data_IF_534787714904
#
_entry.id   IF_534787714904
#
_cell.length_a   1.000
_cell.length_b   1.000
_cell.length_c   1.000
_cell.angle_alpha   90.00
_cell.angle_beta   90.00
_cell.angle_gamma   90.00
#
_symmetry.space_group_name_H-M   'P 1'
#
loop_
_entity.id
_entity.type
_entity.pdbx_description
1 polymer ?
#
# COMPACT_ATOMS: atom_id res chain seq x y z
N UNK A 1 31.42 0.40 3.18
CA UNK A 1 30.87 0.25 3.93
C UNK A 1 29.62 0.71 3.50
N UNK A 2 28.17 0.09 3.11
CA UNK A 2 26.99 0.59 2.61
C UNK A 2 26.10 -0.24 3.08
N UNK A 3 24.74 0.50 3.70
CA UNK A 3 23.75 -0.16 3.97
C UNK A 3 22.96 0.71 3.36
N UNK A 4 22.10 0.12 1.82
CA UNK A 4 20.77 0.00 1.53
C UNK A 4 19.80 -0.80 2.47
N UNK A 5 19.10 -0.43 3.64
CA UNK A 5 17.83 -0.77 3.98
C UNK A 5 16.83 0.37 4.21
N UNK A 6 15.42 0.11 3.49
CA UNK A 6 14.74 1.02 3.70
C UNK A 6 13.79 0.55 2.13
N UNK A 7 14.01 0.31 1.33
CA UNK A 7 12.99 0.11 0.68
C UNK A 7 12.34 -1.51 -0.27
N UNK A 8 12.59 -2.31 0.63
CA UNK A 8 12.63 -3.92 -0.23
C UNK A 8 11.42 -4.31 0.14
N UNK A 9 10.60 -4.13 1.21
CA UNK A 9 9.16 -4.86 1.70
C UNK A 9 7.83 -4.14 1.39
N UNK A 10 7.57 -3.39 1.12
CA UNK A 10 6.37 -2.37 1.10
C UNK A 10 5.22 -3.33 0.94
N UNK A 11 5.36 -4.69 0.38
CA UNK A 11 4.04 -5.56 -0.32
C UNK A 11 4.17 -6.46 0.65
N UNK A 12 4.39 -6.51 1.76
CA UNK A 12 4.24 -7.66 2.76
C UNK A 12 3.21 -7.64 4.18
N UNK A 13 2.86 -6.28 4.27
CA UNK A 13 2.14 -5.63 5.27
C UNK A 13 0.30 -5.82 5.06
N UNK A 14 -0.17 -6.46 3.78
CA UNK A 14 -1.66 -6.61 3.46
C UNK A 14 -2.08 -7.84 3.38
N UNK A 15 -1.47 -8.78 4.22
CA UNK A 15 -2.25 -10.13 3.94
C UNK A 15 -1.51 -10.67 5.34
N UNK A 16 -2.44 -10.56 6.42
CA UNK A 16 -2.17 -10.79 7.85
C UNK A 16 -2.33 -12.44 7.90
N UNK A 17 -2.99 -13.07 6.97
CA UNK A 17 -3.39 -14.83 7.07
C UNK A 17 -2.56 -15.49 6.28
N UNK A 18 -2.24 -15.35 5.26
CA UNK A 18 -0.52 -16.52 4.90
C UNK A 18 0.50 -16.70 5.47
N UNK A 19 0.60 -17.92 5.90
CA UNK A 19 1.43 -18.34 6.27
C UNK A 19 2.49 -19.28 4.89
N UNK A 20 3.71 -18.22 4.34
CA UNK A 20 4.20 -18.69 3.78
C UNK A 20 5.64 -20.20 3.71
N UNK A 21 6.14 -20.73 2.92
CA UNK A 21 6.73 -22.00 3.04
C UNK A 21 8.12 -21.33 3.00
N UNK A 22 8.73 -21.70 3.80
CA UNK A 22 10.50 -21.76 4.36
C UNK A 22 10.90 -21.83 2.73
N UNK A 23 12.31 -20.47 2.20
CA UNK A 23 13.23 -20.37 1.58
C UNK A 23 14.32 -20.59 1.93
N UNK A 24 15.50 -21.06 1.16
CA UNK A 24 16.67 -21.62 1.50
C UNK A 24 17.77 -20.58 0.85
N UNK A 25 18.78 -20.59 1.56
CA UNK A 25 19.47 -19.28 1.92
C UNK A 25 20.86 -19.22 1.03
N UNK A 26 21.34 -20.09 -0.26
CA UNK A 26 22.07 -20.04 -0.79
C UNK A 26 22.44 -19.25 -1.59
N UNK A 27 22.24 -17.73 -2.11
CA UNK A 27 22.86 -17.51 -3.25
C UNK A 27 22.82 -16.03 -3.02
N UNK A 28 23.59 -15.58 -2.01
CA UNK A 28 23.89 -14.04 -1.91
C UNK A 28 25.27 -13.04 -2.51
N UNK A 29 25.85 -13.98 -3.45
CA UNK A 29 26.93 -13.85 -3.94
C UNK A 29 27.33 -12.83 -5.33
N UNK A 30 26.28 -12.55 -6.16
CA UNK A 30 25.77 -11.88 -7.20
C UNK A 30 25.44 -10.35 -7.32
N UNK A 31 24.69 -10.23 -6.47
CA UNK A 31 24.47 -8.46 -6.57
C UNK A 31 25.13 -7.46 -5.75
N UNK A 32 26.27 -7.21 -5.47
CA UNK A 32 27.05 -6.64 -5.18
C UNK A 32 27.27 -5.03 -5.93
N UNK A 33 26.74 -4.91 -7.42
CA UNK A 33 27.46 -3.71 -8.62
C UNK A 33 26.64 -2.81 -8.47
N UNK A 34 24.96 -3.10 -8.24
CA UNK A 34 23.85 -1.28 -8.39
C UNK A 34 23.69 -0.78 -7.45
N UNK A 35 24.81 -0.31 -6.68
CA UNK A 35 24.77 0.86 -5.67
C UNK A 35 25.23 2.22 -6.22
N UNK A 36 24.27 3.11 -7.15
CA UNK A 36 24.36 4.51 -7.73
C UNK A 36 23.14 5.42 -7.68
N UNK A 37 21.94 5.47 -6.84
CA UNK A 37 20.86 6.21 -6.59
C UNK A 37 20.23 6.25 -5.68
N UNK A 38 20.94 6.54 -4.29
CA UNK A 38 20.48 7.73 -3.59
C UNK A 38 22.35 8.45 -3.69
N UNK A 39 22.08 9.70 -4.19
CA UNK A 39 22.45 11.18 -3.71
C UNK A 39 22.31 10.86 -2.14
N UNK A 40 23.98 10.51 -1.64
CA UNK A 40 23.99 10.89 -0.10
C UNK A 40 23.23 12.23 -0.24
N UNK A 41 22.36 12.73 0.77
CA UNK A 41 21.91 14.05 0.99
C UNK A 41 23.12 14.90 1.31
N UNK A 42 23.69 14.58 0.57
CA UNK A 42 24.86 16.08 1.20
C UNK A 42 23.97 16.56 0.49
N UNK A 43 23.50 17.38 1.94
CA UNK A 43 22.99 18.95 1.94
C UNK A 43 24.59 19.76 1.92
N UNK A 44 24.34 20.72 0.64
CA UNK A 44 25.92 21.19 0.77
C UNK A 44 26.53 22.25 1.57
N UNK A 45 25.69 22.25 2.75
CA UNK A 45 26.36 22.39 4.10
C UNK A 45 26.58 21.30 5.39
N UNK A 46 26.50 20.47 4.94
CA UNK A 46 27.28 19.33 6.37
C UNK A 46 26.24 18.83 7.12
N UNK A 47 24.89 18.79 6.90
CA UNK A 47 23.57 18.12 7.75
C UNK A 47 24.61 17.20 8.88
N UNK A 48 24.57 18.06 10.26
CA UNK A 48 25.09 17.15 10.97
C UNK A 48 23.91 16.35 12.12
N UNK A 49 23.91 15.28 12.13
CA UNK A 49 22.78 14.27 13.04
C UNK A 49 22.90 15.36 14.59
N UNK A 50 21.56 15.29 15.17
CA UNK A 50 22.08 15.27 16.88
C UNK A 50 21.90 14.60 17.64
N UNK A 51 23.23 14.11 18.39
CA UNK A 51 23.60 13.15 19.14
C UNK A 51 22.02 13.05 20.46
N UNK A 52 22.04 13.61 20.47
CA UNK A 52 20.38 13.38 21.61
C UNK A 52 19.32 12.98 20.49
N UNK A 53 19.04 13.17 19.25
CA UNK A 53 18.04 12.40 18.63
C UNK A 53 18.53 11.10 17.94
N UNK A 54 19.41 10.82 18.05
CA UNK A 54 19.81 9.15 17.55
C UNK A 54 19.16 8.45 18.88
N UNK A 55 17.42 8.56 18.59
CA UNK A 55 16.83 7.38 19.81
C UNK A 55 15.55 6.99 18.82
N UNK A 56 15.05 6.48 19.33
CA UNK A 56 13.77 5.75 19.18
C UNK A 56 12.51 6.55 20.22
N UNK A 57 13.08 7.09 21.21
CA UNK A 57 12.09 7.60 21.94
C UNK A 57 11.06 8.55 21.45
N UNK A 58 9.87 7.74 21.25
CA UNK A 58 9.21 8.43 20.74
C UNK A 58 8.27 9.76 21.47
N UNK A 59 8.47 9.56 22.93
CA UNK A 59 8.14 11.59 23.08
C UNK A 59 8.88 12.27 23.07
N UNK A 60 10.13 11.97 23.31
CA UNK A 60 11.48 12.87 22.81
C UNK A 60 11.30 13.44 21.09
N UNK A 61 11.12 12.58 20.39
CA UNK A 61 10.73 13.09 18.89
C UNK A 61 9.50 13.71 18.85
N UNK A 62 8.19 13.49 19.58
CA UNK A 62 7.16 14.00 19.48
C UNK A 62 7.52 15.50 19.64
N UNK A 63 7.94 15.59 21.21
CA UNK A 63 8.38 16.60 21.69
C UNK A 63 9.02 18.24 20.95
N UNK A 64 10.26 17.21 19.93
CA UNK A 64 11.21 18.09 19.02
C UNK A 64 10.25 18.16 18.26
N UNK A 65 9.59 17.49 17.55
CA UNK A 65 8.65 17.83 16.28
C UNK A 65 7.62 19.15 16.04
N UNK A 66 6.76 18.61 17.56
CA UNK A 66 5.94 19.95 18.18
C UNK A 66 6.28 21.17 18.62
N UNK A 67 7.92 21.44 18.84
CA UNK A 67 8.47 22.28 19.89
C UNK A 67 7.40 23.01 20.57
N UNK A 68 6.83 22.01 22.05
CA UNK A 68 6.45 22.65 22.90
C UNK A 68 6.81 23.61 23.85
N UNK A 69 7.87 23.51 23.73
CA UNK A 69 8.85 24.53 24.50
C UNK A 69 9.45 25.92 24.02
N UNK A 70 8.73 26.19 22.43
CA UNK A 70 9.36 27.35 22.32
C UNK A 70 7.68 28.77 22.39
N UNK A 71 7.75 29.26 23.80
CA UNK A 71 6.57 30.23 23.76
C UNK A 71 6.34 30.74 22.22
N UNK A 72 4.73 30.81 22.44
CA UNK A 72 3.99 31.32 21.06
C UNK A 72 4.28 32.73 20.31
N UNK A 73 5.14 34.04 21.23
CA UNK A 73 4.92 35.09 21.83
C UNK A 73 5.40 35.56 20.24
N UNK A 74 5.92 35.43 19.17
CA UNK A 74 6.39 35.80 18.41
C UNK A 74 6.74 34.71 16.74
N UNK A 75 6.75 33.16 17.11
CA UNK A 75 7.50 32.20 15.68
C UNK A 75 6.73 32.51 14.66
N UNK A 76 7.32 32.99 13.64
CA UNK A 76 7.50 33.07 12.58
C UNK A 76 7.53 30.94 12.11
N UNK A 77 6.76 30.75 11.71
CA UNK A 77 6.53 29.07 11.45
C UNK A 77 8.16 28.81 10.18
N UNK A 78 9.40 28.00 11.13
CA UNK A 78 10.43 27.84 10.49
C UNK A 78 10.54 27.10 9.43
N UNK A 79 9.09 27.07 8.38
CA UNK A 79 8.90 26.51 7.27
C UNK A 79 8.17 27.47 6.46
N UNK A 80 7.38 28.48 7.04
CA UNK A 80 7.09 29.95 6.33
C UNK A 80 8.14 30.90 5.38
N UNK A 81 8.93 30.33 5.69
CA UNK A 81 10.00 31.63 5.27
C UNK A 81 9.90 31.72 3.48
N UNK A 82 9.47 32.69 2.99
CA UNK A 82 9.49 32.97 1.51
C UNK A 82 11.16 32.83 1.15
N UNK A 83 11.36 31.98 0.43
CA UNK A 83 13.10 32.22 -0.17
C UNK A 83 13.07 33.05 -1.46
N UNK A 84 14.29 34.63 -0.76
CA UNK A 84 14.45 35.25 -1.82
C UNK A 84 14.89 34.88 -3.27
N UNK A 85 15.70 33.60 -2.49
CA UNK A 85 16.86 32.85 -3.90
C UNK A 85 16.65 31.01 -3.57
N UNK A 86 16.37 30.54 -4.75
CA UNK A 86 15.61 29.06 -4.77
C UNK A 86 16.91 27.93 -4.69
N UNK A 87 18.13 28.45 -4.82
CA UNK A 87 19.70 27.56 -4.76
C UNK A 87 20.37 27.29 -3.21
N UNK A 88 19.71 28.07 -2.35
CA UNK A 88 20.35 27.49 -1.08
C UNK A 88 19.64 28.11 -0.13
N UNK A 89 18.78 27.40 0.55
CA UNK A 89 17.85 27.81 1.94
C UNK A 89 17.98 27.43 2.94
N UNK A 90 19.16 28.11 3.94
CA UNK A 90 19.30 27.43 4.76
C UNK A 90 18.45 26.83 5.97
N UNK A 91 18.36 25.55 6.45
CA UNK A 91 17.46 25.68 7.38
C UNK A 91 17.44 26.15 8.21
N UNK A 92 16.87 26.46 9.37
CA UNK A 92 17.11 26.77 10.66
C UNK A 92 17.12 25.68 11.13
N UNK A 93 18.02 25.37 12.52
CA UNK A 93 18.35 24.40 13.98
C UNK A 93 17.36 23.95 13.97
N UNK A 94 16.12 24.78 14.18
CA UNK A 94 15.39 23.85 14.64
C UNK A 94 14.08 23.36 13.72
N UNK A 95 14.36 23.52 12.14
CA UNK A 95 13.59 22.75 11.13
C UNK A 95 14.64 21.48 10.96
N UNK A 96 15.56 21.73 11.35
CA UNK A 96 17.28 20.92 11.11
C UNK A 96 16.56 19.57 11.68
N UNK A 97 16.48 19.78 13.31
CA UNK A 97 15.69 18.40 14.50
C UNK A 97 14.61 18.27 14.09
N UNK A 98 13.46 19.06 13.33
CA UNK A 98 12.07 18.42 13.31
C UNK A 98 12.14 17.44 12.06
N UNK A 99 13.17 17.80 11.35
CA UNK A 99 13.14 16.74 10.45
C UNK A 99 13.99 15.40 10.51
N UNK A 100 14.71 15.40 11.49
CA UNK A 100 15.76 14.68 11.74
C UNK A 100 14.85 13.75 13.18
N UNK A 101 13.94 14.75 13.84
CA UNK A 101 12.35 13.78 14.43
C UNK A 101 11.22 13.25 13.11
N UNK A 102 10.79 14.17 12.53
CA UNK A 102 10.15 13.49 11.40
C UNK A 102 10.50 11.95 10.83
N UNK A 103 12.22 12.05 10.50
CA UNK A 103 12.49 10.89 10.25
C UNK A 103 12.90 9.70 11.20
N UNK A 104 12.96 9.96 12.49
CA UNK A 104 13.21 8.52 12.82
C UNK A 104 12.11 8.39 13.64
N UNK A 105 10.83 9.36 13.91
CA UNK A 105 9.69 8.88 14.22
C UNK A 105 9.04 8.04 12.82
N UNK A 106 9.27 8.32 11.98
CA UNK A 106 8.33 7.52 10.52
C UNK A 106 9.69 6.43 10.79
N UNK A 107 10.86 6.20 10.75
CA UNK A 107 11.27 4.92 11.18
C UNK A 107 11.01 3.94 11.90
N UNK A 108 10.77 4.52 13.36
CA UNK A 108 9.93 3.72 14.61
C UNK A 108 8.37 3.22 14.06
N UNK A 109 7.52 4.07 13.55
CA UNK A 109 5.98 3.53 13.08
C UNK A 109 6.22 2.48 12.03
N UNK A 110 7.03 2.77 11.55
CA UNK A 110 7.39 1.27 9.95
C UNK A 110 7.87 0.26 10.73
N UNK A 111 9.26 0.76 11.22
CA UNK A 111 9.36 -0.96 12.16
C UNK A 111 8.37 -1.68 13.00
N UNK A 112 7.35 -1.00 14.03
CA UNK A 112 6.52 -1.27 14.53
C UNK A 112 5.26 -2.04 13.60
N UNK A 113 4.95 -1.32 12.93
CA UNK A 113 3.85 -1.94 11.75
C UNK A 113 4.13 -3.10 11.34
N UNK A 114 5.40 -3.44 11.17
CA UNK A 114 6.28 -4.48 10.48
C UNK A 114 6.35 -5.66 11.13
N UNK A 115 6.13 -5.61 12.86
CA UNK A 115 6.64 -6.20 13.94
C UNK A 115 8.43 -6.54 13.91
N UNK A 116 9.21 -5.17 13.37
CA UNK A 116 10.59 -5.88 13.64
C UNK A 116 11.10 -5.02 15.02
N UNK A 117 12.21 -6.10 15.20
CA UNK A 117 12.61 -5.05 17.13
C UNK A 117 13.76 -4.03 16.85
N UNK A 118 14.05 -3.61 15.48
CA UNK A 118 15.67 -2.85 15.36
C UNK A 118 14.82 -2.14 13.94
N UNK A 119 15.51 -0.88 14.17
CA UNK A 119 15.54 0.12 12.90
C UNK A 119 16.81 1.01 12.86
N UNK A 120 16.69 1.78 11.78
CA UNK A 120 17.93 2.90 11.40
C UNK A 120 17.54 4.17 12.07
N UNK A 121 17.45 4.60 12.79
CA UNK A 121 18.07 6.19 12.52
C UNK A 121 18.78 7.25 11.62
N UNK A 122 17.83 8.08 11.59
CA UNK A 122 19.30 9.43 10.73
C UNK A 122 20.40 8.85 11.00
N UNK A 123 20.69 9.29 12.01
CA UNK A 123 22.20 8.84 12.53
C UNK A 123 22.83 7.70 11.91
N UNK A 124 22.21 6.93 12.07
CA UNK A 124 22.99 5.11 11.77
C UNK A 124 23.28 5.31 10.66
N UNK A 125 22.37 6.02 9.35
CA UNK A 125 22.43 5.68 7.83
C UNK A 125 23.48 6.73 7.63
N UNK A 126 23.31 7.68 8.16
CA UNK A 126 24.37 8.97 7.81
C UNK A 126 26.08 8.56 8.16
N UNK A 127 26.36 7.51 9.17
CA UNK A 127 27.22 7.18 9.88
C UNK A 127 27.97 5.75 9.01
N UNK A 128 26.68 4.96 8.54
CA UNK A 128 26.79 3.55 8.09
C UNK A 128 27.01 2.68 8.80
N UNK A 129 26.16 2.72 10.13
CA UNK A 129 26.27 1.63 11.37
C UNK A 129 25.05 0.65 11.41
N UNK A 130 25.13 0.01 12.14
CA UNK A 130 23.47 -1.21 12.05
C UNK A 130 22.96 -0.98 12.87
N UNK A 131 21.26 -1.00 12.70
CA UNK A 131 19.86 -0.81 12.88
C UNK A 131 20.13 -0.67 14.84
N UNK A 132 19.71 0.05 15.31
CA UNK A 132 19.48 0.33 16.80
C UNK A 132 17.98 -0.55 16.97
N UNK A 133 18.64 -1.83 17.89
CA UNK A 133 17.21 -2.57 18.66
C UNK A 133 16.54 -1.57 19.29
N UNK A 134 15.24 -1.33 19.40
CA UNK A 134 14.22 0.15 19.62
C UNK A 134 14.58 0.35 21.33
N UNK A 135 14.47 -0.98 21.74
CA UNK A 135 14.76 -0.55 23.61
C UNK A 135 16.15 -0.36 23.58
N UNK A 136 17.35 -0.39 22.94
CA UNK A 136 18.42 0.16 23.15
C UNK A 136 18.42 1.77 22.77
N UNK A 137 17.96 2.20 22.00
CA UNK A 137 17.85 3.37 21.57
C UNK A 137 16.30 4.11 22.05
N UNK A 138 16.33 3.65 23.79
CA UNK A 138 15.64 4.30 23.85
C UNK A 138 13.94 4.38 23.82
N UNK A 139 13.20 3.37 23.17
CA UNK A 139 11.85 2.96 23.23
C UNK A 139 11.65 2.19 24.37
N UNK A 140 10.80 2.77 25.27
CA UNK A 140 10.17 2.23 26.36
C UNK A 140 8.90 2.39 26.34
N UNK A 141 8.47 2.19 25.70
CA UNK A 141 6.77 1.53 25.30
C UNK A 141 6.55 0.01 25.33
N UNK A 142 7.39 -0.63 24.89
CA UNK A 142 7.59 -1.81 24.98
C UNK A 142 7.44 -2.58 26.92
N UNK A 143 6.26 -3.54 27.03
CA UNK A 143 6.54 -4.57 28.39
C UNK A 143 7.69 -4.51 28.91
N UNK A 144 7.98 -4.36 29.93
CA UNK A 144 9.23 -4.67 31.03
C UNK A 144 9.32 -6.24 31.33
N UNK A 145 8.67 -7.21 30.94
CA UNK A 145 8.48 -8.16 31.07
C UNK A 145 8.70 -9.46 29.85
N UNK A 146 10.08 -9.74 29.87
CA UNK A 146 10.73 -10.07 28.73
C UNK A 146 10.06 -11.49 28.59
N UNK A 147 9.40 -12.21 29.03
CA UNK A 147 8.67 -13.50 29.14
C UNK A 147 7.11 -13.51 28.31
N UNK A 148 6.49 -12.06 28.04
CA UNK A 148 5.27 -11.78 27.20
C UNK A 148 5.78 -11.49 25.72
N UNK A 149 4.99 -12.33 24.98
CA UNK A 149 5.60 -11.95 23.02
C UNK A 149 5.16 -10.36 22.94
N UNK A 150 5.58 -9.52 22.68
CA UNK A 150 5.29 -8.00 22.23
C UNK A 150 4.35 -8.10 21.08
N UNK A 151 3.12 -7.56 21.79
CA UNK A 151 1.97 -6.91 20.64
C UNK A 151 2.37 -5.27 19.84
N UNK A 152 3.04 -5.66 18.99
CA UNK A 152 3.83 -4.45 17.84
C UNK A 152 2.70 -4.00 17.72
N UNK A 153 1.64 -4.60 17.13
CA UNK A 153 0.25 -3.55 16.90
C UNK A 153 -0.65 -2.65 17.36
N UNK A 154 -1.06 -3.13 18.90
CA UNK A 154 -1.31 -2.68 19.89
C UNK A 154 0.03 -1.26 20.14
N UNK A 155 1.32 -0.87 20.27
CA UNK A 155 2.40 -0.44 20.61
C UNK A 155 2.39 0.26 19.20
N UNK A 156 2.29 0.33 18.17
CA UNK A 156 2.07 0.89 17.19
C UNK A 156 0.35 2.12 17.21
N UNK A 157 -0.30 0.92 17.48
CA UNK A 157 -1.46 2.42 18.11
C UNK A 157 -1.52 3.07 18.78
N UNK A 158 -0.79 3.04 19.92
CA UNK A 158 -0.52 3.90 21.02
C UNK A 158 0.10 4.88 20.61
N UNK A 159 1.47 4.48 19.61
CA UNK A 159 2.29 5.81 19.00
C UNK A 159 1.35 6.53 18.29
N UNK A 160 0.89 6.43 17.82
CA UNK A 160 0.01 7.02 16.35
C UNK A 160 -1.30 7.79 17.04
N UNK A 161 -1.62 7.05 18.03
CA UNK A 161 -2.14 7.78 18.89
C UNK A 161 -1.59 9.00 19.74
N UNK A 162 -0.76 8.93 20.06
CA UNK A 162 0.08 9.75 20.37
C UNK A 162 0.83 10.96 19.73
N UNK A 163 0.88 10.62 18.44
CA UNK A 163 1.07 11.40 16.65
C UNK A 163 0.00 12.36 17.02
N UNK A 164 -0.99 11.97 17.16
CA UNK A 164 -2.24 13.07 17.15
C UNK A 164 -2.69 13.25 18.27
N UNK A 165 -2.38 13.38 19.40
CA UNK A 165 -2.73 13.88 20.60
C UNK A 165 -2.04 15.37 20.58
N UNK A 166 -0.32 14.97 20.06
CA UNK A 166 0.71 16.36 20.41
C UNK A 166 0.21 17.26 19.75
N UNK A 167 -0.35 17.48 18.24
CA UNK A 167 -0.84 17.95 17.37
C UNK A 167 0.32 17.90 16.53
N UNK A 168 1.61 16.60 16.66
CA UNK A 168 2.39 16.13 15.16
C UNK A 168 1.85 16.66 13.94
N UNK A 169 0.74 16.23 13.69
CA UNK A 169 0.33 15.59 12.42
C UNK A 169 -0.25 17.14 11.81
N UNK A 170 -0.43 17.82 12.56
CA UNK A 170 -0.43 19.25 12.10
C UNK A 170 0.98 19.87 11.28
N UNK A 171 1.99 19.77 12.07
CA UNK A 171 3.40 20.08 11.87
C UNK A 171 3.21 19.10 10.38
N UNK A 172 3.11 18.26 10.24
CA UNK A 172 3.59 17.67 9.60
C UNK A 172 3.27 18.01 7.88
N UNK A 173 1.87 18.22 8.10
CA UNK A 173 1.10 18.88 7.03
C UNK A 173 1.74 20.46 6.82
N UNK A 174 2.24 20.91 7.37
CA UNK A 174 2.88 22.57 7.42
C UNK A 174 4.61 21.88 6.28
N UNK A 175 4.96 20.90 7.30
CA UNK A 175 6.23 20.78 6.28
C UNK A 175 6.21 20.06 5.26
N UNK A 176 5.07 19.30 5.04
CA UNK A 176 4.71 18.57 3.86
C UNK A 176 4.52 20.18 2.45
N UNK A 177 3.72 21.04 2.77
CA UNK A 177 3.60 22.09 2.19
C UNK A 177 4.57 22.64 1.60
N UNK A 178 5.76 22.73 2.07
CA UNK A 178 6.65 23.05 1.92
C UNK A 178 7.76 22.39 0.91
N UNK A 179 7.35 22.80 -0.64
CA UNK A 179 8.46 22.46 -1.97
C UNK A 179 9.42 22.60 -1.72
N UNK A 180 10.19 23.10 -1.28
CA UNK A 180 11.18 23.41 -1.25
C UNK A 180 12.63 22.79 -1.19
N UNK A 181 11.99 21.12 -0.06
CA UNK A 181 12.61 20.20 -0.35
C UNK A 181 12.12 18.98 -0.06
N UNK A 182 12.46 18.41 -1.00
CA UNK A 182 11.87 17.25 -1.55
C UNK A 182 11.69 16.14 -0.60
N UNK A 183 12.76 15.74 -0.02
CA UNK A 183 13.27 14.91 0.74
C UNK A 183 12.31 15.16 2.33
N UNK A 184 11.50 15.99 2.92
CA UNK A 184 10.73 16.45 3.96
C UNK A 184 10.14 16.13 3.00
N UNK A 185 9.45 16.46 2.18
CA UNK A 185 7.87 15.89 1.64
C UNK A 185 7.60 14.54 1.39
N UNK A 186 8.80 13.87 1.18
CA UNK A 186 8.97 12.28 1.22
C UNK A 186 8.81 12.09 2.62
N UNK A 187 9.32 12.36 3.25
CA UNK A 187 9.76 11.48 4.75
C UNK A 187 8.17 12.31 5.62
N UNK A 188 7.21 13.42 5.30
CA UNK A 188 6.25 13.69 5.30
C UNK A 188 5.08 12.85 5.49
N UNK A 189 5.55 12.10 4.17
CA UNK A 189 4.38 10.77 3.26
C UNK A 189 4.39 10.10 3.51
N UNK A 190 5.69 9.01 4.10
CA UNK A 190 6.50 8.64 4.62
C UNK A 190 6.02 8.13 6.52
N UNK A 191 5.75 9.45 6.91
CA UNK A 191 4.77 9.75 8.36
C UNK A 191 3.58 9.12 8.14
N UNK A 192 3.34 9.83 7.11
CA UNK A 192 1.55 9.87 6.65
C UNK A 192 0.83 8.76 6.61
N UNK A 193 2.25 8.16 5.76
CA UNK A 193 1.29 6.36 5.22
C UNK A 193 1.02 5.49 6.38
N UNK A 194 2.30 5.75 7.28
CA UNK A 194 1.79 4.42 8.88
C UNK A 194 0.69 5.22 9.32
N UNK A 195 1.09 6.49 9.67
CA UNK A 195 -0.59 6.59 10.35
C UNK A 195 -1.55 6.63 9.83
N UNK A 196 -2.19 7.13 8.69
CA UNK A 196 -3.44 6.70 7.62
C UNK A 196 -3.62 5.03 7.64
N UNK A 197 -3.13 3.92 8.49
CA UNK A 197 -3.82 2.52 8.50
C UNK A 197 -4.10 2.77 9.75
N UNK A 198 -4.35 3.44 10.25
CA UNK A 198 -5.45 3.75 11.66
C UNK A 198 -6.29 4.26 11.19
N UNK A 199 -7.56 3.47 10.58
CA UNK A 199 -8.78 4.45 9.95
C UNK A 199 -9.18 5.38 10.73
N UNK A 200 -9.78 5.35 12.54
CA UNK A 200 -9.77 6.50 12.83
C UNK A 200 -9.12 8.33 12.10
N UNK A 201 -7.60 7.82 12.21
CA UNK A 201 -6.75 8.65 11.87
C UNK A 201 -6.40 8.78 10.24
N UNK A 202 -7.07 8.62 9.37
CA UNK A 202 -6.97 8.23 7.95
C UNK A 202 -8.34 9.19 7.70
N UNK A 203 -9.53 9.38 8.47
CA UNK A 203 -10.68 9.48 8.68
C UNK A 203 -10.23 11.17 8.82
N UNK A 204 -10.02 11.19 10.34
CA UNK A 204 -9.07 12.52 10.36
C UNK A 204 -8.54 13.34 9.49
N UNK A 205 -7.58 12.48 9.20
CA UNK A 205 -7.24 13.25 7.63
C UNK A 205 -7.72 13.65 6.02
N UNK A 206 -8.56 12.73 6.15
CA UNK A 206 -10.04 13.48 5.22
C UNK A 206 -10.76 14.69 5.87
N UNK A 207 -11.17 14.46 7.05
CA UNK A 207 -12.03 15.45 7.31
C UNK A 207 -11.60 17.02 7.17
N UNK A 208 -10.20 16.96 7.96
CA UNK A 208 -9.35 18.06 8.73
C UNK A 208 -8.43 18.35 7.49
N UNK A 209 -8.00 17.81 6.21
CA UNK A 209 -7.15 17.70 5.36
C UNK A 209 -7.68 17.60 3.93
N UNK A 210 -8.84 18.09 3.22
CA UNK A 210 -9.51 18.13 2.52
C UNK A 210 -8.97 18.02 1.01
N UNK A 211 -7.82 19.26 0.83
CA UNK A 211 -7.02 19.65 -0.31
C UNK A 211 -5.94 18.59 -0.36
N UNK A 212 -6.03 17.68 0.81
CA UNK A 212 -4.40 16.71 0.57
C UNK A 212 -4.61 15.71 -0.61
N UNK A 213 -6.09 15.51 -0.84
CA UNK A 213 -6.64 14.11 -1.51
C UNK A 213 -5.18 15.13 -3.27
N UNK A 214 -5.99 16.12 -2.98
CA UNK A 214 -5.81 17.11 -4.66
C UNK A 214 -3.88 17.10 -4.70
N UNK A 215 -3.77 17.63 -3.58
CA UNK A 215 -1.89 17.37 -3.58
C UNK A 215 -1.42 16.03 -3.62
N UNK A 216 -1.98 14.92 -3.51
CA UNK A 216 -1.62 13.28 -3.43
C UNK A 216 -1.76 12.87 -4.63
N UNK A 217 -2.87 13.41 -5.39
CA UNK A 217 -3.21 12.72 -6.51
C UNK A 217 -1.89 13.98 -8.06
N UNK A 218 -2.25 15.44 -7.62
CA UNK A 218 -0.80 16.26 -8.05
C UNK A 218 0.44 15.20 -8.44
N UNK A 219 1.16 14.68 -7.13
CA UNK A 219 2.38 14.01 -6.39
C UNK A 219 2.60 13.20 -7.19
N UNK A 220 1.20 12.34 -7.74
CA UNK A 220 1.02 10.99 -8.30
C UNK A 220 1.12 11.60 -10.39
N UNK A 221 0.67 12.73 -10.52
CA UNK A 221 0.64 12.74 -11.81
C UNK A 221 2.16 13.52 -12.40
N UNK A 222 2.66 14.63 -11.78
CA UNK A 222 3.68 15.11 -12.13
C UNK A 222 4.87 15.40 -11.29
N UNK A 223 5.22 14.74 -9.93
CA UNK A 223 6.36 14.59 -9.01
C UNK A 223 7.14 13.38 -9.79
N UNK A 224 8.45 13.10 -8.90
CA UNK A 224 9.75 12.17 -8.90
C UNK A 224 8.89 10.96 -8.69
N UNK A 225 9.06 10.11 -9.14
CA UNK A 225 8.80 8.34 -8.82
C UNK A 225 9.49 7.78 -7.84
N UNK A 226 10.26 8.55 -7.21
CA UNK A 226 10.53 7.50 -6.32
C UNK A 226 10.41 8.36 -4.76
N UNK A 227 10.60 10.52 -5.21
CA UNK A 227 9.97 10.90 -4.20
C UNK A 227 8.52 11.62 -3.87
N UNK A 228 8.16 11.22 -4.83
CA UNK A 228 6.79 11.71 -4.77
C UNK A 228 5.69 10.74 -5.37
N UNK A 229 5.57 10.27 -6.32
CA UNK A 229 4.70 9.37 -6.88
C UNK A 229 4.96 8.02 -5.89
N UNK A 230 5.34 7.40 -5.81
CA UNK A 230 5.03 5.85 -4.54
C UNK A 230 4.96 5.95 -3.51
N UNK A 231 5.75 7.27 -2.37
CA UNK A 231 4.90 8.24 -1.49
C UNK A 231 3.87 8.82 -1.14
N UNK A 232 3.17 9.39 -2.52
CA UNK A 232 1.81 9.62 -2.64
C UNK A 232 1.01 9.00 -2.45
N UNK A 233 1.31 7.98 -3.82
CA UNK A 233 0.31 6.56 -4.08
C UNK A 233 -0.22 5.43 -2.64
N UNK A 234 1.51 5.82 -1.92
CA UNK A 234 1.19 4.67 -0.92
C UNK A 234 0.37 5.41 0.25
N UNK A 235 0.33 6.42 0.62
CA UNK A 235 -0.86 7.13 1.38
C UNK A 235 -1.99 7.26 0.94
N UNK A 236 -2.61 7.66 -0.46
CA UNK A 236 -3.43 7.36 -1.12
C UNK A 236 -4.19 5.83 -1.10
N UNK A 237 -3.52 5.11 -1.29
CA UNK A 237 -3.82 3.95 -0.98
C UNK A 237 -4.80 3.40 0.39
N UNK A 238 -4.44 3.93 1.31
CA UNK A 238 -4.80 3.59 2.64
C UNK A 238 -5.64 4.32 2.91
N UNK A 239 -6.15 5.91 2.46
CA UNK A 239 -6.84 6.96 2.77
C UNK A 239 -7.88 5.88 1.46
N UNK A 240 -8.05 5.41 0.37
CA UNK A 240 -8.75 4.96 -0.15
C UNK A 240 -9.63 3.39 0.36
N UNK A 241 -8.46 2.43 0.99
CA UNK A 241 -9.72 1.91 1.61
C UNK A 241 -10.83 2.19 3.20
N UNK A 242 -10.46 3.32 3.55
CA UNK A 242 -11.10 4.02 4.56
C UNK A 242 -12.14 4.64 3.75
N UNK A 243 -12.06 5.03 2.49
CA UNK A 243 -13.17 5.83 1.80
C UNK A 243 -13.97 4.77 0.95
N UNK A 244 -13.52 3.80 0.59
CA UNK A 244 -14.57 2.75 0.27
C UNK A 244 -14.87 2.06 1.35
N UNK A 245 -14.60 1.51 2.37
CA UNK A 245 -14.88 0.77 3.67
C UNK A 245 -16.24 1.84 4.60
N UNK A 246 -15.95 3.12 4.80
CA UNK A 246 -16.50 4.38 5.18
C UNK A 246 -17.72 4.77 3.86
N UNK A 247 -18.02 4.11 2.85
CA UNK A 247 -18.55 4.95 2.10
C UNK A 247 -18.34 6.38 1.96
N UNK A 248 -17.07 7.01 1.96
CA UNK A 248 -17.08 8.58 1.70
C UNK A 248 -17.25 8.96 0.82
N UNK A 249 -18.72 8.87 0.22
CA UNK A 249 -19.06 9.40 -1.50
C UNK A 249 -18.22 10.45 -2.14
N UNK A 250 -18.68 11.65 -0.99
CA UNK A 250 -17.49 13.22 -1.62
C UNK A 250 -16.47 12.77 -1.79
N UNK A 251 -15.44 11.97 -1.20
CA UNK A 251 -13.75 11.92 -1.11
C UNK A 251 -13.57 10.87 -2.15
N UNK A 252 -14.83 9.95 -2.88
CA UNK A 252 -14.20 8.80 -3.87
C UNK A 252 -14.58 9.61 -5.03
N UNK A 253 -15.96 10.69 -5.05
CA UNK A 253 -16.09 11.54 -6.15
C UNK A 253 -15.32 12.51 -6.67
N UNK A 254 -14.40 12.74 -5.60
CA UNK A 254 -13.18 13.83 -5.71
C UNK A 254 -12.22 13.61 -6.89
N UNK A 255 -11.76 11.95 -6.29
CA UNK A 255 -11.00 11.15 -7.35
C UNK A 255 -11.27 11.15 -8.68
N UNK A 256 -12.73 10.93 -8.60
CA UNK A 256 -13.18 10.67 -10.05
C UNK A 256 -12.94 12.32 -10.78
N UNK A 257 -13.38 13.14 -10.29
CA UNK A 257 -13.43 14.15 -10.72
C UNK A 257 -11.86 14.64 -11.42
N UNK A 258 -10.98 14.41 -10.74
CA UNK A 258 -9.09 14.15 -10.59
C UNK A 258 -9.20 13.32 -12.07
N UNK A 259 -9.60 12.61 -12.00
CA UNK A 259 -9.45 11.56 -13.25
C UNK A 259 -8.28 10.73 -12.62
N UNK A 260 -8.56 10.54 -11.79
CA UNK A 260 -7.63 9.52 -10.95
C UNK A 260 -6.98 8.71 -12.15
N UNK A 261 -8.14 7.69 -12.23
CA UNK A 261 -7.85 6.11 -13.07
C UNK A 261 -7.00 6.89 -14.37
N UNK A 262 -7.31 7.81 -15.18
CA UNK A 262 -6.75 8.43 -16.32
C UNK A 262 -5.36 8.67 -16.52
N UNK A 263 -5.37 9.25 -15.09
CA UNK A 263 -3.20 9.41 -14.65
C UNK A 263 -2.97 8.49 -14.45
N UNK A 264 -3.18 7.46 -13.99
CA UNK A 264 -2.53 6.01 -13.61
C UNK A 264 -2.28 5.13 -15.15
N UNK A 265 -3.57 5.39 -15.80
CA UNK A 265 -3.09 4.66 -16.96
C UNK A 265 -2.08 5.47 -17.85
N UNK A 266 -2.14 6.51 -18.18
CA UNK A 266 -1.28 7.56 -18.71
C UNK A 266 -0.11 7.42 -17.70
N UNK A 267 0.53 7.15 -16.72
CA UNK A 267 1.60 6.60 -16.35
C UNK A 267 2.34 5.83 -16.47
N UNK A 268 1.81 4.50 -16.52
CA UNK A 268 1.64 2.80 -17.10
C UNK A 268 1.95 3.54 -18.50
N UNK A 269 1.47 3.98 -19.67
CA UNK A 269 2.10 4.49 -20.79
C UNK A 269 3.26 4.82 -20.86
N UNK A 270 3.73 6.22 -20.49
CA UNK A 270 4.40 7.05 -20.57
C UNK A 270 6.03 6.78 -20.94
N UNK A 271 6.27 5.25 -20.55
CA UNK A 271 7.39 4.33 -21.17
C UNK A 271 8.76 4.92 -20.01
N UNK A 272 8.33 5.73 -19.11
CA UNK A 272 9.74 5.96 -17.74
C UNK A 272 10.42 4.59 -17.57
N UNK A 273 9.76 3.43 -17.32
CA UNK A 273 10.63 2.23 -17.19
C UNK A 273 11.42 2.22 -18.14
N UNK A 274 11.73 2.67 -19.02
CA UNK A 274 13.36 2.08 -19.87
C UNK A 274 14.41 2.41 -19.35
N UNK A 275 14.91 2.96 -18.59
CA UNK A 275 16.14 2.98 -17.38
C UNK A 275 15.53 1.69 -16.67
N UNK A 276 16.70 0.98 -16.86
CA UNK A 276 17.47 0.31 -15.60
C UNK A 276 17.73 0.30 -14.35
N UNK A 277 18.14 1.48 -13.62
CA UNK A 277 18.10 1.98 -12.30
C UNK A 277 16.70 2.24 -12.48
N UNK A 278 15.75 2.92 -12.64
CA UNK A 278 14.52 3.00 -12.80
C UNK A 278 13.13 1.58 -12.33
N UNK A 279 13.36 0.66 -13.38
CA UNK A 279 12.52 -0.54 -13.22
C UNK A 279 11.82 -0.94 -12.17
N UNK A 280 12.59 -1.43 -10.97
CA UNK A 280 12.62 -1.79 -9.67
C UNK A 280 11.42 -0.82 -8.71
N UNK A 281 11.94 0.52 -9.40
CA UNK A 281 10.69 1.86 -8.79
C UNK A 281 9.54 1.92 -9.49
N UNK A 282 9.39 1.72 -10.95
CA UNK A 282 8.08 1.95 -11.52
C UNK A 282 7.56 0.65 -10.71
N UNK A 283 7.96 -1.01 -10.95
CA UNK A 283 7.28 -2.14 -10.76
C UNK A 283 6.63 -1.88 -9.61
N UNK A 284 7.08 -1.08 -8.41
CA UNK A 284 6.53 -0.71 -6.95
C UNK A 284 5.54 0.23 -7.06
N UNK A 285 5.75 1.21 -8.46
CA UNK A 285 4.37 2.41 -8.25
C UNK A 285 3.52 1.60 -8.84
N UNK A 286 3.62 0.43 -9.82
CA UNK A 286 2.86 -0.15 -10.82
C UNK A 286 1.99 -0.97 -9.59
N UNK A 287 2.72 -1.85 -8.69
CA UNK A 287 2.08 -2.70 -8.01
C UNK A 287 1.05 -1.99 -7.04
N UNK A 288 1.37 -0.99 -6.14
CA UNK A 288 1.12 0.25 -5.77
C UNK A 288 -0.05 0.89 -6.34
N UNK A 289 -0.17 0.75 -7.68
CA UNK A 289 -1.58 1.67 -8.30
C UNK A 289 -2.16 0.55 -9.14
N UNK A 290 -2.18 -0.10 -9.22
CA UNK A 290 -3.00 -1.71 -9.33
C UNK A 290 -3.58 -2.18 -7.75
N UNK A 291 -2.71 -1.77 -7.13
CA UNK A 291 -3.74 -2.21 -5.49
C UNK A 291 -4.98 -0.80 -5.16
N UNK A 292 -4.45 0.45 -5.54
CA UNK A 292 -5.17 1.36 -5.24
C UNK A 292 -6.43 1.29 -5.98
N UNK A 293 -6.42 0.79 -7.41
CA UNK A 293 -7.36 0.61 -8.56
C UNK A 293 -8.05 -0.34 -7.81
N UNK A 294 -7.50 -1.68 -7.45
CA UNK A 294 -8.84 -2.59 -7.18
C UNK A 294 -9.39 -2.47 -5.68
N UNK A 295 -8.96 -1.74 -4.71
CA UNK A 295 -9.72 -1.26 -3.51
C UNK A 295 -10.55 0.02 -4.39
N UNK A 296 -10.59 0.25 -4.89
CA UNK A 296 -11.27 1.56 -5.12
C UNK A 296 -12.64 0.71 -6.22
N UNK A 297 -12.54 -0.23 -7.05
CA UNK A 297 -13.41 -1.01 -7.89
C UNK A 297 -13.80 -1.90 -6.87
N UNK A 298 -13.79 -2.23 -5.64
CA UNK A 298 -14.54 -3.36 -4.84
C UNK A 298 -16.28 -3.27 -4.67
N UNK A 299 -16.12 -1.75 -5.17
CA UNK A 299 -17.95 -1.52 -4.50
C UNK A 299 -18.59 -1.59 -6.31
N UNK A 300 -19.48 -2.37 -6.50
CA UNK A 300 -20.26 -2.33 -8.39
C UNK A 300 -21.10 -0.73 -7.98
N UNK A 301 -21.28 -0.14 -7.14
CA UNK A 301 -21.88 1.50 -7.09
C UNK A 301 -21.11 2.32 -7.67
N UNK A 302 -19.20 2.09 -6.86
CA UNK A 302 -18.26 3.05 -7.46
C UNK A 302 -17.85 2.46 -8.57
N UNK A 303 -17.78 1.72 -8.86
CA UNK A 303 -17.33 1.37 -10.59
C UNK A 303 -18.17 2.17 -11.88
N UNK A 304 -19.47 2.01 -11.49
CA UNK A 304 -20.71 2.74 -12.22
C UNK A 304 -20.21 4.30 -12.30
N UNK A 305 -19.56 4.79 -11.49
CA UNK A 305 -19.37 6.51 -11.38
C UNK A 305 -18.48 6.54 -12.30
N UNK A 306 -17.20 5.61 -13.18
CA UNK A 306 -16.36 6.02 -13.72
C UNK A 306 -16.45 5.68 -14.92
N UNK A 307 -16.25 6.56 -16.20
CA UNK A 307 -16.16 6.90 -16.99
C UNK A 307 -16.06 5.12 -18.45
N UNK A 308 -17.03 4.86 -18.84
CA UNK A 308 -16.69 3.49 -19.66
C UNK A 308 -15.23 3.42 -20.17
N UNK A 309 -14.68 4.66 -20.96
CA UNK A 309 -13.13 4.63 -21.55
C UNK A 309 -12.41 4.16 -20.74
N UNK A 310 -12.43 5.22 -19.32
CA UNK A 310 -11.71 4.78 -18.49
C UNK A 310 -11.43 3.40 -17.70
N UNK A 311 -12.53 2.81 -17.35
CA UNK A 311 -13.18 1.28 -17.36
C UNK A 311 -12.00 -0.04 -18.68
N UNK A 312 -12.88 0.57 -19.91
CA UNK A 312 -12.09 -0.01 -20.90
C UNK A 312 -10.69 -0.07 -20.69
N UNK A 313 -9.96 1.20 -21.24
CA UNK A 313 -8.15 1.36 -21.36
C UNK A 313 -7.42 0.59 -19.91
N UNK A 314 -8.29 0.32 -18.65
CA UNK A 314 -7.72 -0.03 -17.53
C UNK A 314 -7.70 -1.60 -17.96
N UNK A 315 -8.89 -2.13 -18.34
CA UNK A 315 -9.20 -3.59 -19.05
C UNK A 315 -7.89 -4.04 -19.62
N UNK A 316 -7.85 -3.04 -20.92
CA UNK A 316 -6.81 -3.58 -22.05
C UNK A 316 -5.29 -3.28 -20.91
N UNK A 317 -5.07 -2.41 -20.28
CA UNK A 317 -4.32 -2.32 -19.82
C UNK A 317 -3.63 -3.60 -18.59
N UNK A 318 -4.54 -4.00 -18.25
CA UNK A 318 -4.25 -5.54 -17.16
C UNK A 318 -4.27 -6.53 -18.03
N UNK A 319 -5.04 -6.77 -19.73
CA UNK A 319 -4.89 -7.86 -20.28
C UNK A 319 -3.37 -7.83 -20.90
N UNK A 320 -3.02 -6.58 -21.25
CA UNK A 320 -1.97 -6.58 -22.10
C UNK A 320 -0.52 -6.87 -20.75
N UNK A 321 -0.75 -6.60 -19.29
CA UNK A 321 -0.01 -6.87 -18.52
C UNK A 321 -0.16 -8.53 -18.30
N UNK A 322 -0.91 -9.25 -18.34
CA UNK A 322 -1.59 -10.71 -18.14
C UNK A 322 -0.76 -11.15 -19.23
N UNK A 323 -1.21 -10.66 -20.59
CA UNK A 323 -0.78 -11.44 -21.53
C UNK A 323 0.75 -11.45 -22.02
N UNK A 324 1.57 -10.29 -21.61
CA UNK A 324 2.80 -10.16 -21.27
C UNK A 324 3.70 -11.56 -20.49
N UNK A 325 3.02 -11.43 -19.13
CA UNK A 325 3.66 -12.40 -18.31
C UNK A 325 3.41 -14.01 -18.84
N UNK A 326 2.81 -14.31 -19.78
CA UNK A 326 2.24 -15.57 -20.33
C UNK A 326 3.54 -15.24 -21.54
N UNK A 327 3.74 -14.90 -22.50
CA UNK A 327 4.67 -14.98 -23.43
C UNK A 327 6.06 -15.15 -23.50
N UNK A 328 6.46 -14.39 -22.54
CA UNK A 328 7.60 -14.47 -21.82
C UNK A 328 7.86 -15.73 -21.02
N UNK A 329 7.30 -16.62 -20.98
CA UNK A 329 7.74 -17.95 -20.21
C UNK A 329 8.01 -18.82 -21.36
N UNK A 330 7.20 -18.82 -23.05
CA UNK A 330 7.27 -19.18 -23.93
C UNK A 330 8.86 -19.26 -24.28
N UNK A 331 9.23 -17.58 -24.78
CA UNK A 331 10.09 -17.04 -25.41
C UNK A 331 11.17 -17.52 -24.43
N UNK A 332 11.52 -17.54 -23.29
CA UNK A 332 12.87 -18.20 -22.40
C UNK A 332 12.70 -19.51 -22.62
N UNK A 333 11.71 -20.55 -23.11
CA UNK A 333 12.21 -21.98 -23.64
C UNK A 333 12.62 -22.14 -24.86
N UNK A 334 12.05 -21.32 -25.95
CA UNK A 334 13.05 -21.07 -27.20
C UNK A 334 14.24 -20.58 -27.40
N UNK A 335 14.97 -19.47 -26.80
CA UNK A 335 16.24 -18.81 -26.47
C UNK A 335 16.95 -19.51 -26.45
N UNK A 336 17.03 -20.85 -25.78
CA UNK A 336 17.98 -21.18 -25.33
C UNK A 336 18.49 -21.93 -26.55
N UNK A 337 18.24 -21.89 -27.89
CA UNK A 337 19.18 -22.33 -28.87
C UNK A 337 19.32 -21.67 -30.31
N UNK A 338 19.34 -20.18 -29.43
CA UNK A 338 19.67 -19.15 -30.58
C UNK A 338 21.08 -18.06 -30.24
N UNK A 339 21.75 -18.00 -30.34
CA UNK A 339 22.78 -17.31 -29.75
C UNK A 339 23.07 -16.09 -31.17
N UNK A 340 23.02 -15.04 -31.82
CA UNK A 340 24.06 -14.24 -31.97
C UNK A 340 23.20 -12.98 -33.18
N UNK A 341 22.68 -12.31 -31.80
CA UNK A 341 22.82 -10.67 -31.93
C UNK A 341 22.80 -9.70 -30.86
N UNK A 342 23.76 -8.89 -31.28
CA UNK A 342 24.12 -7.78 -29.92
C UNK A 342 23.21 -6.74 -29.66
N UNK A 343 22.49 -6.07 -30.42
CA UNK A 343 21.59 -4.75 -30.57
C UNK A 343 20.49 -5.25 -29.91
N UNK A 344 20.10 -6.26 -30.40
CA UNK A 344 18.44 -6.89 -29.97
C UNK A 344 18.30 -7.35 -28.48
N UNK A 345 19.46 -7.41 -27.96
CA UNK A 345 19.63 -7.90 -26.52
C UNK A 345 19.53 -7.19 -25.81
N UNK A 346 19.60 -5.76 -26.02
CA UNK A 346 19.42 -4.78 -24.65
C UNK A 346 17.99 -4.40 -24.46
N UNK A 347 17.10 -4.20 -25.49
CA UNK A 347 15.72 -3.87 -25.16
C UNK A 347 15.03 -5.42 -24.70
N UNK A 348 15.16 -6.51 -25.33
CA UNK A 348 15.18 -7.38 -24.64
C UNK A 348 15.27 -8.05 -23.09
N UNK A 349 16.35 -7.78 -23.14
CA UNK A 349 17.11 -7.66 -21.46
C UNK A 349 15.97 -6.83 -20.67
N UNK A 350 15.75 -5.99 -21.00
CA UNK A 350 14.67 -4.86 -19.97
C UNK A 350 13.36 -5.66 -20.22
N UNK A 351 12.80 -6.28 -21.19
CA UNK A 351 11.65 -7.03 -21.01
C UNK A 351 11.88 -8.40 -20.45
N UNK A 352 12.60 -8.64 -20.23
CA UNK A 352 13.32 -9.80 -19.35
C UNK A 352 13.37 -9.65 -17.63
N UNK A 353 14.45 -9.15 -18.04
CA UNK A 353 14.04 -8.09 -15.99
C UNK A 353 13.02 -7.81 -15.55
N UNK A 354 12.20 -7.11 -16.49
CA UNK A 354 11.03 -6.15 -15.82
C UNK A 354 10.35 -7.91 -15.71
N UNK A 355 10.13 -9.00 -16.82
CA UNK A 355 9.13 -10.17 -16.89
C UNK A 355 9.72 -11.01 -15.07
N UNK A 356 10.69 -10.93 -15.35
CA UNK A 356 11.19 -11.67 -13.93
C UNK A 356 11.44 -11.10 -12.65
N UNK A 357 11.60 -9.89 -12.46
CA UNK A 357 10.99 -8.69 -11.53
C UNK A 357 9.34 -8.83 -11.22
N UNK A 358 8.73 -8.55 -12.11
CA UNK A 358 7.39 -9.01 -12.04
C UNK A 358 6.66 -10.23 -11.92
N UNK A 359 7.34 -10.97 -11.89
CA UNK A 359 7.31 -12.90 -12.02
C UNK A 359 7.31 -12.91 -10.02
N UNK A 360 7.35 -11.62 -9.38
CA UNK A 360 7.47 -11.30 -7.98
C UNK A 360 5.68 -11.15 -7.78
N UNK A 361 4.95 -12.08 -7.93
CA UNK A 361 3.38 -12.64 -7.56
C UNK A 361 2.86 -11.08 -7.71
N UNK A 362 3.21 -10.23 -6.58
CA UNK A 362 1.91 -8.97 -6.28
C UNK A 362 1.26 -8.04 -7.51
N UNK A 363 2.25 -7.83 -8.46
CA UNK A 363 1.89 -6.98 -9.53
C UNK A 363 0.76 -7.69 -10.95
N UNK A 364 1.14 -8.57 -10.36
CA UNK A 364 0.09 -9.74 -11.67
C UNK A 364 -1.04 -10.26 -10.94
N UNK A 365 -0.96 -10.55 -9.62
CA UNK A 365 -2.09 -10.74 -8.51
C UNK A 365 -3.03 -9.55 -8.81
N UNK A 366 -2.38 -8.45 -8.86
CA UNK A 366 -3.68 -7.44 -8.84
C UNK A 366 -4.00 -6.65 -9.82
N UNK A 367 -3.30 -6.91 -10.87
CA UNK A 367 -3.90 -6.81 -12.10
C UNK A 367 -4.81 -7.90 -12.25
N UNK A 368 -4.67 -9.05 -12.54
CA UNK A 368 -5.88 -10.01 -12.10
C UNK A 368 -6.73 -9.72 -11.06
N UNK A 369 -6.66 -9.29 -10.01
CA UNK A 369 -8.13 -8.67 -9.37
C UNK A 369 -8.51 -7.49 -9.71
N UNK A 370 -7.71 -6.61 -10.09
CA UNK A 370 -8.40 -5.22 -10.71
C UNK A 370 -9.03 -5.22 -11.72
N UNK A 371 -9.11 -6.40 -13.20
CA UNK A 371 -9.40 -7.11 -14.08
C UNK A 371 -10.97 -7.93 -13.88
N UNK A 372 -10.74 -8.92 -13.18
CA UNK A 372 -11.86 -9.40 -12.44
C UNK A 372 -12.81 -8.38 -11.55
N UNK A 373 -12.11 -7.86 -10.99
CA UNK A 373 -13.44 -6.87 -10.14
C UNK A 373 -14.04 -5.51 -11.42
N UNK A 374 -13.69 -5.17 -12.26
CA UNK A 374 -14.14 -4.70 -13.43
C UNK A 374 -15.27 -5.41 -14.14
N UNK A 375 -14.29 -6.53 -14.36
CA UNK A 375 -15.10 -7.55 -15.09
C UNK A 375 -16.56 -7.87 -14.30
N UNK A 376 -16.64 -8.20 -13.10
CA UNK A 376 -17.72 -8.75 -12.03
C UNK A 376 -18.97 -7.50 -12.13
N UNK A 377 -18.50 -6.43 -12.35
CA UNK A 377 -19.45 -4.96 -11.92
C UNK A 377 -20.13 -4.95 -13.32
N UNK A 378 -19.67 -5.76 -14.54
CA UNK A 378 -19.98 -5.34 -16.15
C UNK A 378 -20.65 -6.35 -16.32
N UNK A 379 -22.32 -6.97 -16.77
CA UNK A 379 -22.79 -7.71 -17.59
C UNK A 379 -22.51 -7.84 -18.92
N UNK A 380 -21.69 -6.93 -19.54
CA UNK A 380 -21.32 -7.17 -21.37
C UNK A 380 -19.84 -7.51 -21.31
N UNK A 381 -19.46 -6.96 -20.03
CA UNK A 381 -17.82 -7.84 -20.28
C UNK A 381 -17.92 -9.17 -19.58
N UNK A 382 -19.01 -9.85 -18.37
CA UNK A 382 -19.18 -10.81 -17.98
C UNK A 382 -19.91 -11.57 -19.05
N UNK A 383 -20.47 -10.99 -20.30
CA UNK A 383 -21.10 -12.01 -21.52
C UNK A 383 -19.61 -12.92 -22.31
N UNK A 384 -18.62 -11.36 -22.67
CA UNK A 384 -17.05 -11.80 -23.79
C UNK A 384 -16.37 -12.89 -22.75
N UNK A 385 -16.54 -12.61 -21.28
CA UNK A 385 -16.04 -13.63 -20.58
C UNK A 385 -16.15 -15.37 -20.50
N UNK A 386 -17.70 -15.05 -20.72
CA UNK A 386 -18.20 -16.43 -20.30
C UNK A 386 -18.22 -17.26 -21.81
N UNK A 387 -18.18 -16.32 -23.03
CA UNK A 387 -18.02 -16.48 -24.81
C UNK A 387 -16.44 -16.66 -25.04
N UNK A 388 -15.41 -16.76 -23.89
CA UNK A 388 -14.36 -16.83 -24.40
C UNK A 388 -13.41 -17.82 -23.79
N UNK A 389 -13.50 -19.21 -23.90
CA UNK A 389 -13.34 -20.52 -23.29
C UNK A 389 -11.67 -19.93 -22.89
N UNK A 390 -10.62 -19.53 -23.75
CA UNK A 390 -9.62 -19.31 -24.00
C UNK A 390 -8.79 -18.16 -22.62
N UNK A 391 -9.72 -17.26 -22.80
CA UNK A 391 -9.31 -16.29 -21.77
C UNK A 391 -9.82 -16.76 -20.12
N UNK A 392 -10.99 -17.34 -20.14
CA UNK A 392 -11.17 -18.30 -18.90
C UNK A 392 -10.64 -19.01 -18.76
N UNK A 393 -10.04 -19.76 -19.40
CA UNK A 393 -8.68 -20.62 -18.73
C UNK A 393 -7.41 -20.09 -18.55
N UNK A 394 -6.93 -19.26 -18.92
CA UNK A 394 -6.07 -18.54 -18.84
C UNK A 394 -5.99 -17.08 -17.16
N UNK A 395 -7.33 -17.13 -16.71
CA UNK A 395 -7.71 -16.36 -15.98
C UNK A 395 -7.68 -17.25 -14.18
N UNK A 396 -8.20 -18.08 -15.10
CA UNK A 396 -8.27 -19.60 -13.90
C UNK A 396 -6.92 -20.07 -13.60
N UNK A 397 -5.76 -20.14 -14.37
CA UNK A 397 -4.43 -20.87 -14.47
C UNK A 397 -4.12 -18.74 -13.46
N UNK A 398 -3.68 -17.86 -14.62
CA UNK A 398 -3.37 -16.77 -13.07
C UNK A 398 -4.06 -16.79 -11.72
N UNK A 399 -5.36 -16.85 -11.66
CA UNK A 399 -5.77 -16.94 -10.09
C UNK A 399 -4.94 -17.86 -9.67
N UNK A 400 -5.28 -19.40 -10.03
CA UNK A 400 -4.03 -20.34 -9.12
C UNK A 400 -3.21 -20.28 -8.87
N UNK A 401 -2.57 -19.46 -9.76
CA UNK A 401 -0.79 -19.48 -9.51
C UNK A 401 -0.53 -18.10 -9.16
N UNK A 402 -1.48 -16.99 -8.90
CA UNK A 402 -1.21 -15.96 -8.74
C UNK A 402 -1.79 -15.40 -7.41
N UNK A 403 -3.41 -15.39 -7.57
CA UNK A 403 -4.66 -15.35 -6.74
C UNK A 403 -4.05 -15.34 -5.44
N UNK A 404 -5.15 -14.62 -4.66
CA UNK A 404 -4.94 -15.13 -2.42
C UNK A 404 -5.28 -16.10 -3.10
N UNK A 405 -4.65 -17.36 -2.08
CA UNK A 405 -5.01 -19.11 -1.67
C UNK A 405 -6.34 -18.66 -0.78
N UNK A 406 -6.93 -17.95 -1.16
CA UNK A 406 -8.25 -18.84 -0.14
C UNK A 406 -8.28 -19.97 -0.60
N UNK A 407 -8.39 -20.68 1.12
CA UNK A 407 -8.63 -22.44 0.87
C UNK A 407 -10.39 -22.58 1.89
N UNK A 408 -10.85 -21.23 1.47
CA UNK A 408 -12.06 -21.39 1.65
C UNK A 408 -13.26 -21.59 0.30
N UNK A 409 -12.37 -20.57 -1.07
CA UNK A 409 -13.01 -20.37 -2.46
C UNK A 409 -12.91 -21.54 -3.09
N UNK A 410 -11.86 -22.86 -2.99
CA UNK A 410 -11.76 -24.11 -3.46
C UNK A 410 -13.42 -24.96 -2.94
N UNK A 411 -13.88 -24.03 -2.06
CA UNK A 411 -15.45 -24.79 -1.76
C UNK A 411 -16.62 -24.19 -2.58
N UNK A 412 -16.49 -22.79 -2.79
CA UNK A 412 -17.21 -22.55 -3.29
C UNK A 412 -17.71 -23.07 -4.78
N UNK A 413 -16.76 -23.29 -5.74
CA UNK A 413 -17.14 -24.22 -7.00
C UNK A 413 -18.31 -25.22 -6.88
N UNK A 414 -17.92 -26.22 -5.71
CA UNK A 414 -19.44 -26.76 -5.11
C UNK A 414 -19.96 -26.71 -3.79
N UNK A 415 -19.83 -25.19 -3.81
CA UNK A 415 -21.77 -24.98 -2.96
C UNK A 415 -22.58 -25.07 -3.94
N UNK A 416 -22.84 -26.51 -3.58
CA UNK A 416 -24.61 -26.24 -4.18
C UNK A 416 -25.27 -25.51 -2.63
N UNK A 417 -25.87 -24.13 -3.75
CA UNK A 417 -26.67 -23.45 -3.26
C UNK A 417 -27.50 -24.12 -2.32
N UNK A 418 -27.78 -23.80 -0.62
CA UNK A 418 -29.03 -24.42 -0.17
C UNK A 418 -30.86 -23.73 -0.46
N UNK A 419 -31.50 -25.06 -0.16
CA UNK A 419 -33.02 -24.09 0.23
C UNK A 419 -33.05 -23.84 1.19
N UNK A 420 -34.15 -23.06 1.63
CA UNK A 420 -34.58 -22.49 2.95
C UNK A 420 -35.55 -24.21 3.48
N UNK A 421 -35.07 -24.32 4.45
CA UNK A 421 -35.32 -25.12 5.41
C UNK A 421 -36.92 -25.58 5.92
N UNK A 422 -37.68 -23.85 5.70
CA UNK A 422 -38.98 -23.94 5.58
C UNK A 422 -39.42 -24.66 4.53
N UNK A 423 -40.39 -25.74 4.49
CA UNK A 423 -40.88 -26.06 3.47
C UNK A 423 -41.90 -25.36 2.62
N UNK A 424 -42.68 -24.13 3.17
CA UNK A 424 -43.65 -23.16 2.96
C UNK A 424 -42.23 -22.15 1.58
N UNK A 425 -41.39 -21.96 2.15
CA UNK A 425 -40.13 -20.82 1.21
C UNK A 425 -39.51 -21.57 0.44
N UNK A 426 -39.57 -21.25 -0.90
CA UNK A 426 -38.84 -21.48 -1.89
C UNK A 426 -37.64 -20.95 -1.85
N UNK A 427 -36.98 -20.01 -1.36
CA UNK A 427 -36.03 -19.13 -1.52
C UNK A 427 -34.64 -20.34 -1.32
N UNK A 428 -33.68 -19.92 -2.47
CA UNK A 428 -32.21 -20.37 -2.46
C UNK A 428 -31.24 -19.40 -1.77
N UNK A 429 -29.90 -19.77 -1.50
CA UNK A 429 -29.30 -19.06 -1.55
C UNK A 429 -28.32 -18.76 -2.45
N UNK A 430 -28.25 -17.11 -2.41
CA UNK A 430 -27.24 -16.84 -3.74
C UNK A 430 -26.37 -15.94 -3.07
N UNK A 431 -25.41 -15.38 -3.64
CA UNK A 431 -24.50 -14.11 -3.39
C UNK A 431 -24.43 -12.53 -2.36
N UNK A 432 -26.33 -12.71 -2.19
CA UNK A 432 -26.62 -11.58 -1.58
C UNK A 432 -27.55 -12.39 -0.22
N UNK A 433 -27.77 -13.10 -0.33
CA UNK A 433 -28.88 -13.29 0.92
C UNK A 433 -27.87 -15.02 1.49
N UNK A 434 -27.29 -14.75 2.53
CA UNK A 434 -27.07 -15.58 3.50
C UNK A 434 -27.50 -16.34 4.04
N UNK A 435 -27.65 -17.39 4.44
CA UNK A 435 -28.74 -18.60 5.20
C UNK A 435 -28.37 -18.49 6.19
N UNK A 436 -28.93 -18.48 7.35
CA UNK A 436 -28.60 -18.45 9.08
C UNK A 436 -28.95 -20.17 9.75
N UNK A 437 -28.51 -20.63 10.11
CA UNK A 437 -28.09 -22.08 10.24
C UNK A 437 -28.77 -21.90 11.75
N UNK A 438 -29.70 -22.94 12.05
CA UNK A 438 -30.53 -23.32 13.73
C UNK A 438 -29.52 -22.99 14.58
N UNK A 439 -29.41 -22.42 15.72
CA UNK A 439 -28.81 -21.72 16.74
C UNK A 439 -28.70 -22.85 17.49
N UNK A 440 -30.13 -24.20 17.59
CA UNK A 440 -30.58 -25.08 18.58
C UNK A 440 -30.16 -26.25 17.62
N UNK A 441 -30.64 -27.03 16.73
CA UNK A 441 -30.17 -27.81 15.89
C UNK A 441 -28.76 -27.75 15.06
N UNK A 442 -28.18 -26.91 14.04
CA UNK A 442 -27.18 -26.62 13.55
C UNK A 442 -27.24 -27.64 12.52
N UNK A 443 -28.40 -28.05 12.17
CA UNK A 443 -28.62 -28.91 11.07
C UNK A 443 -29.58 -28.01 9.67
N UNK A 444 -30.28 -27.27 10.15
CA UNK A 444 -31.18 -26.88 9.39
C UNK A 444 -30.87 -25.29 9.09
N UNK A 445 -31.08 -24.84 7.28
CA UNK A 445 -30.81 -23.26 7.58
C UNK A 445 -32.05 -22.54 6.79
N UNK A 446 -32.06 -21.31 7.01
CA UNK A 446 -33.39 -20.06 7.30
C UNK A 446 -32.69 -19.22 5.85
N UNK A 447 -33.33 -18.75 5.03
CA UNK A 447 -33.03 -16.95 4.46
C UNK A 447 -33.61 -15.95 5.57
N UNK A 448 -34.36 -16.27 6.57
CA UNK A 448 -34.59 -14.79 7.09
C UNK A 448 -34.94 -16.03 8.81
N UNK A 449 -35.35 -14.42 9.54
CA UNK A 449 -35.40 -14.45 11.01
C UNK A 449 -36.60 -15.15 10.96
N UNK A 450 -37.84 -14.96 10.69
CA UNK A 450 -39.15 -15.50 10.32
C UNK A 450 -39.23 -17.05 10.13
N UNK A 451 -38.63 -17.14 8.60
CA UNK A 451 -38.12 -18.88 8.71
C UNK A 451 -37.74 -19.63 9.60
N UNK A 452 -36.97 -18.91 10.42
CA UNK A 452 -36.50 -19.82 11.51
C UNK A 452 -37.35 -20.08 12.51
N UNK A 453 -38.26 -19.11 13.11
CA UNK A 453 -39.14 -18.93 14.19
C UNK A 453 -40.35 -19.86 13.88
N UNK A 454 -40.81 -19.89 12.69
CA UNK A 454 -41.52 -20.29 12.05
C UNK A 454 -41.13 -21.98 12.35
N UNK A 455 -40.17 -22.42 11.84
CA UNK A 455 -39.40 -23.73 12.71
C UNK A 455 -38.87 -23.86 13.93
N UNK A 456 -39.17 -22.97 14.82
CA UNK A 456 -38.54 -22.86 15.61
C UNK A 456 -39.71 -23.15 17.13
N UNK A 457 -40.94 -22.78 16.70
CA UNK A 457 -42.58 -23.42 17.16
C UNK A 457 -42.69 -24.48 16.61
N UNK A 458 -42.72 -25.29 15.90
CA UNK A 458 -42.84 -26.47 14.88
C UNK A 458 -41.74 -27.74 15.66
N UNK A 459 -40.70 -27.47 15.77
CA UNK A 459 -40.18 -28.02 16.40
C UNK A 459 -39.10 -28.95 17.14
N UNK A 460 -39.27 -26.82 17.94
CA UNK A 460 -38.35 -27.09 19.61
C UNK A 460 -39.29 -26.56 20.50
N UNK A 461 -40.38 -26.05 20.16
CA UNK A 461 -41.36 -25.86 21.24
C UNK A 461 -42.22 -26.81 21.89
N UNK A 462 -42.14 -27.93 21.69
CA UNK A 462 -42.84 -29.18 21.48
C UNK A 462 -41.95 -30.25 22.48
N UNK A 463 -40.86 -29.53 22.86
CA UNK A 463 -39.96 -30.42 24.24
C UNK A 463 -39.94 -30.17 25.34
#
# INVERSE_FOLDING_TARGET
>A
MRCIAANRSVLTVLDQNATLPDFNDNNQTAMTNDIECMDIIQFADGWYSYPDLNTFNSDLLLDTLTIRHIKPSKAVSPWNVKAENPTVIPLTEIATRQLEALFNLSQLLFGLARAEQSNYTFRDLQLGQQPQRFREAGFNKFPNNNNRPIDFFAIFQLVVSDVVKSGAIDIVFMMHKDSRIRCVKQKCLDLLSNVATIPDVARLILDRYSDFLIQLVQGIRDGHLIEEKIPSLSVLLRLCKVIVNKNLLDSYQSLIDMQFIDIIIDLFDTGEYKYIDSVVYFIKFESLALQCLNIMLQCAEHVDMWSEKAQIRLVNYCCTLLHKSVLDDEQKYNHHHHHNNNNQKKTEINHLIYAEQHSIIHSLSYATLTFLSVVRCRKEIGIFYRENEHFRELLSAMRHKYGPRNEDEDQDENRQYRKCSNSLCQMIENDQVKFQTCPHCHKLTYCSQYCREVHWTLNHNLS
#
